data_IF_610248738435
#
_entry.id   IF_610248738435
#
_cell.length_a   1.000
_cell.length_b   1.000
_cell.length_c   1.000
_cell.angle_alpha   90.00
_cell.angle_beta   90.00
_cell.angle_gamma   90.00
#
_symmetry.space_group_name_H-M   'P 1'
#
loop_
_entity.id
_entity.type
_entity.pdbx_description
1 polymer ?
#
# COMPACT_ATOMS: atom_id res chain seq x y z
N UNK A 1 -21.35 4.93 -0.43
CA UNK A 1 -21.63 6.21 0.25
C UNK A 1 -21.06 5.56 1.76
N UNK A 2 -21.90 4.79 2.24
CA UNK A 2 -21.70 4.01 3.24
C UNK A 2 -20.38 3.64 3.72
N UNK A 3 -19.47 3.07 2.80
CA UNK A 3 -18.10 2.91 3.50
C UNK A 3 -17.54 4.14 3.94
N UNK A 4 -17.93 5.51 3.04
CA UNK A 4 -17.31 6.77 3.42
C UNK A 4 -17.36 7.40 4.78
N UNK A 5 -19.23 7.05 5.36
CA UNK A 5 -19.58 7.58 6.72
C UNK A 5 -18.72 6.78 7.69
N UNK A 6 -18.16 5.28 7.35
CA UNK A 6 -18.05 4.83 8.48
C UNK A 6 -16.22 5.36 8.57
N UNK A 7 -16.31 5.30 10.20
CA UNK A 7 -14.56 5.57 9.99
C UNK A 7 -13.82 4.42 9.84
N UNK A 8 -12.40 4.99 9.88
CA UNK A 8 -11.50 3.94 9.33
C UNK A 8 -9.78 4.62 9.10
N UNK A 9 -9.86 5.87 10.21
CA UNK A 9 -8.78 6.83 9.79
C UNK A 9 -7.41 5.47 10.47
N UNK A 10 -6.30 5.91 10.16
CA UNK A 10 -5.54 5.00 11.11
C UNK A 10 -3.86 6.61 10.51
N UNK A 11 -3.37 6.57 11.81
CA UNK A 11 -3.62 6.68 12.82
C UNK A 11 -4.71 6.81 13.56
N UNK A 12 -5.48 6.90 14.80
CA UNK A 12 -4.90 5.21 15.83
C UNK A 12 -5.80 3.94 14.73
N UNK A 13 -6.23 3.97 14.18
CA UNK A 13 -6.73 2.94 13.50
C UNK A 13 -8.09 2.19 14.40
N UNK A 14 -9.46 2.83 13.24
CA UNK A 14 -10.53 2.69 13.69
C UNK A 14 -11.40 1.79 12.61
N UNK A 15 -10.96 0.56 11.76
CA UNK A 15 -11.65 -0.06 11.17
C UNK A 15 -12.59 -0.78 11.20
N UNK A 16 -13.05 -1.40 12.49
CA UNK A 16 -14.03 -2.39 13.29
C UNK A 16 -15.57 -1.39 12.32
N UNK A 17 -15.67 -0.15 12.28
CA UNK A 17 -17.17 0.36 11.86
C UNK A 17 -16.96 -0.11 10.04
N UNK A 18 -15.34 0.04 9.59
CA UNK A 18 -15.87 0.14 8.26
C UNK A 18 -16.43 -1.40 7.70
N UNK A 19 -15.62 -2.30 8.42
CA UNK A 19 -15.43 -3.72 8.56
C UNK A 19 -17.19 -4.36 8.86
N UNK A 20 -17.56 -3.68 9.75
CA UNK A 20 -19.21 -4.13 9.95
C UNK A 20 -19.84 -3.37 8.43
N UNK A 21 -19.45 -2.44 8.43
CA UNK A 21 -20.30 -1.99 7.11
C UNK A 21 -19.77 -3.07 5.84
N UNK A 22 -18.71 -3.49 5.50
CA UNK A 22 -18.66 -4.43 4.71
C UNK A 22 -18.86 -5.65 4.44
N UNK A 23 -18.98 -6.03 5.73
CA UNK A 23 -19.79 -7.32 6.66
C UNK A 23 -21.48 -7.21 5.75
N UNK A 24 -22.01 -6.27 6.08
CA UNK A 24 -23.26 -5.85 5.98
C UNK A 24 -23.84 -6.07 4.63
N UNK A 25 -22.67 -5.91 3.39
CA UNK A 25 -22.75 -5.21 2.37
C UNK A 25 -22.35 -6.62 1.72
N UNK A 26 -21.63 -7.48 2.08
CA UNK A 26 -21.84 -9.58 1.79
C UNK A 26 -22.94 -10.08 2.33
N UNK A 27 -23.47 -9.75 3.21
CA UNK A 27 -24.92 -10.12 3.90
C UNK A 27 -25.76 -9.95 2.81
N UNK A 28 -25.54 -8.58 2.84
CA UNK A 28 -27.01 -8.35 1.19
C UNK A 28 -26.76 -8.98 0.20
N UNK A 29 -25.49 -9.18 -0.89
CA UNK A 29 -25.33 -9.90 -1.46
C UNK A 29 -24.98 -11.43 -1.95
N UNK A 30 -25.39 -11.60 -0.69
CA UNK A 30 -25.13 -13.50 -0.17
C UNK A 30 -23.46 -14.00 -0.55
N UNK A 31 -23.32 -13.33 -0.29
CA UNK A 31 -21.55 -13.89 0.06
C UNK A 31 -20.97 -14.21 1.28
N UNK A 32 -20.87 -15.19 1.30
CA UNK A 32 -19.75 -15.84 2.56
C UNK A 32 -18.60 -15.01 3.19
N UNK A 33 -18.97 -14.82 4.33
CA UNK A 33 -17.61 -13.66 5.17
C UNK A 33 -17.53 -13.84 6.59
N UNK A 34 -16.55 -13.83 6.80
CA UNK A 34 -15.83 -13.83 8.27
C UNK A 34 -15.17 -12.49 8.68
N UNK A 35 -14.39 -12.13 9.81
CA UNK A 35 -13.54 -11.19 10.35
C UNK A 35 -12.21 -12.00 10.83
N UNK A 36 -11.64 -11.47 10.85
CA UNK A 36 -10.55 -11.97 11.63
C UNK A 36 -9.81 -10.44 12.80
N UNK A 37 -9.64 -10.88 14.11
CA UNK A 37 -9.12 -9.77 14.57
C UNK A 37 -7.57 -9.69 14.21
N UNK A 38 -6.93 -8.59 14.40
CA UNK A 38 -5.72 -8.39 13.92
C UNK A 38 -5.36 -8.20 15.10
N UNK A 39 -5.86 -6.81 15.50
CA UNK A 39 -5.52 -5.98 16.61
C UNK A 39 -6.65 -5.80 17.27
N UNK A 40 -6.87 -5.57 18.91
CA UNK A 40 -7.78 -5.31 19.54
C UNK A 40 -8.85 -3.76 18.31
N UNK A 41 -10.29 -4.33 18.19
CA UNK A 41 -11.17 -3.55 17.47
C UNK A 41 -10.35 -3.29 15.76
N UNK A 42 -9.66 -4.05 15.51
CA UNK A 42 -8.85 -3.97 14.32
C UNK A 42 -8.78 -5.13 13.40
N UNK A 43 -9.96 -5.71 12.57
CA UNK A 43 -10.33 -6.91 12.38
C UNK A 43 -9.95 -6.92 10.72
N UNK A 44 -9.19 -7.77 10.10
CA UNK A 44 -9.67 -8.18 8.28
C UNK A 44 -10.90 -8.55 8.24
N UNK A 45 -11.26 -8.55 7.10
CA UNK A 45 -12.67 -9.30 6.52
C UNK A 45 -11.62 -9.75 5.35
N UNK A 46 -13.07 -11.29 5.25
CA UNK A 46 -12.59 -12.13 3.93
C UNK A 46 -14.15 -12.38 3.70
N UNK A 47 -14.46 -12.17 2.38
CA UNK A 47 -15.92 -12.14 1.28
C UNK A 47 -15.22 -13.29 0.35
N UNK A 48 -16.60 -14.49 0.13
CA UNK A 48 -16.10 -15.54 -1.08
C UNK A 48 -17.62 -15.82 -1.36
N UNK A 49 -17.19 -16.46 -2.42
CA UNK A 49 -17.78 -16.90 -3.75
C UNK A 49 -17.26 -17.97 -4.28
N UNK A 50 -18.31 -19.03 -3.91
CA UNK A 50 -17.86 -20.45 -4.21
C UNK A 50 -17.85 -20.42 -5.56
N UNK A 51 -16.67 -21.56 -5.76
CA UNK A 51 -16.06 -22.04 -7.31
C UNK A 51 -16.11 -23.41 -7.44
N UNK A 52 -15.34 -24.03 -8.38
CA UNK A 52 -15.10 -25.43 -8.23
C UNK A 52 -13.60 -25.69 -7.56
N UNK A 53 -12.94 -26.72 -8.30
CA UNK A 53 -11.26 -26.96 -7.38
C UNK A 53 -10.58 -26.30 -8.15
N UNK A 54 -10.31 -25.59 -9.29
CA UNK A 54 -9.49 -24.84 -9.93
C UNK A 54 -8.71 -23.68 -9.17
N UNK A 55 -7.69 -23.20 -9.39
CA UNK A 55 -7.03 -21.89 -8.60
C UNK A 55 -8.29 -20.84 -8.95
N UNK A 56 -8.25 -19.90 -7.84
CA UNK A 56 -9.38 -19.28 -7.52
C UNK A 56 -8.78 -17.93 -8.12
N UNK A 57 -9.53 -16.85 -7.79
CA UNK A 57 -9.07 -15.23 -8.15
C UNK A 57 -9.18 -14.53 -6.52
N UNK A 58 -8.24 -14.24 -6.32
CA UNK A 58 -8.06 -13.14 -5.29
C UNK A 58 -8.20 -11.82 -5.52
N UNK A 59 -9.00 -10.85 -4.82
CA UNK A 59 -9.07 -9.29 -4.83
C UNK A 59 -8.79 -9.14 -3.24
N UNK A 60 -7.63 -7.84 -3.23
CA UNK A 60 -6.98 -7.19 -1.98
C UNK A 60 -7.57 -5.93 -2.24
N UNK A 61 -7.64 -5.37 -0.94
CA UNK A 61 -7.67 -3.81 -0.62
C UNK A 61 -7.86 -3.75 0.61
N UNK A 62 -7.79 -2.62 1.15
CA UNK A 62 -7.62 -2.51 2.75
C UNK A 62 -9.08 -1.59 2.86
N UNK A 63 -8.76 -1.78 4.33
CA UNK A 63 -10.46 -0.79 5.29
C UNK A 63 -9.78 0.61 5.82
N UNK A 64 -9.17 0.59 6.67
CA UNK A 64 -8.21 1.98 6.89
C UNK A 64 -8.12 3.16 5.75
N UNK A 65 -7.93 4.20 5.94
CA UNK A 65 -7.81 5.35 5.52
C UNK A 65 -6.64 6.33 6.00
N UNK A 66 -5.92 7.48 5.55
CA UNK A 66 -4.99 8.20 6.40
C UNK A 66 -6.21 9.27 7.17
N UNK A 67 -5.87 9.92 8.08
CA UNK A 67 -6.66 10.87 8.60
C UNK A 67 -7.19 12.12 7.87
N UNK A 68 -8.35 13.09 7.85
CA UNK A 68 -8.85 13.83 7.22
C UNK A 68 -7.97 14.70 6.77
N UNK A 69 -7.51 15.33 8.30
CA UNK A 69 -6.61 16.63 7.88
C UNK A 69 -7.45 17.76 7.76
N UNK A 70 -7.04 18.79 7.72
CA UNK A 70 -7.39 20.33 6.99
C UNK A 70 -7.96 20.74 5.47
N UNK A 71 -8.72 21.86 5.57
CA UNK A 71 -8.47 22.22 4.19
C UNK A 71 -9.65 21.43 3.38
N UNK A 72 -10.67 20.72 3.87
CA UNK A 72 -11.92 20.43 3.24
C UNK A 72 -12.61 21.49 3.37
N UNK A 73 -13.71 21.37 2.09
CA UNK A 73 -14.67 21.73 1.44
C UNK A 73 -16.02 21.57 1.65
N UNK A 74 -16.07 20.32 1.71
CA UNK A 74 -17.28 19.05 2.01
C UNK A 74 -16.86 18.55 3.53
N UNK A 75 -18.08 17.55 3.74
CA UNK A 75 -17.60 17.27 5.33
C UNK A 75 -17.00 15.47 4.67
N UNK A 76 -15.63 15.08 5.38
CA UNK A 76 -14.70 14.16 4.81
C UNK A 76 -15.33 12.88 5.09
N UNK A 77 -16.25 12.81 5.68
CA UNK A 77 -17.16 11.53 6.20
C UNK A 77 -18.34 12.00 5.47
N UNK A 78 -18.99 12.49 4.58
CA UNK A 78 -20.14 12.89 4.35
C UNK A 78 -20.82 11.92 3.25
N UNK A 79 -20.04 11.39 2.54
CA UNK A 79 -20.03 10.38 1.34
C UNK A 79 -21.49 11.09 0.24
N UNK A 80 -20.85 12.50 -0.06
CA UNK A 80 -20.94 13.79 -0.79
C UNK A 80 -20.88 13.05 -2.34
N UNK A 81 -22.43 13.20 -2.99
CA UNK A 81 -22.54 13.00 -4.67
C UNK A 81 -22.73 14.01 -5.03
N UNK A 82 -21.78 14.86 -5.80
CA UNK A 82 -22.05 16.09 -6.63
C UNK A 82 -21.26 16.17 -8.02
N UNK A 83 -21.78 16.32 -9.31
CA UNK A 83 -20.68 17.03 -10.20
C UNK A 83 -20.55 15.38 -10.65
N UNK A 84 -21.10 14.36 -10.04
CA UNK A 84 -20.88 12.76 -10.93
C UNK A 84 -19.58 12.71 -10.16
N UNK A 85 -19.29 12.82 -9.04
CA UNK A 85 -18.52 12.66 -7.90
C UNK A 85 -18.58 12.27 -6.80
N UNK A 86 -18.14 11.39 -6.30
CA UNK A 86 -18.37 10.84 -4.86
C UNK A 86 -17.37 11.17 -4.09
N UNK A 87 -17.70 12.20 -2.76
CA UNK A 87 -16.61 12.91 -2.02
C UNK A 87 -16.41 12.31 -0.77
N UNK A 88 -15.23 12.23 0.04
CA UNK A 88 -15.19 11.69 1.02
C UNK A 88 -13.53 10.94 1.67
N UNK A 89 -12.95 11.24 2.66
CA UNK A 89 -11.72 10.16 2.74
C UNK A 89 -11.96 8.95 2.28
N UNK A 90 -11.21 8.04 1.37
CA UNK A 90 -11.27 7.24 1.29
C UNK A 90 -11.87 6.75 0.20
N UNK A 91 -12.61 7.74 -0.42
CA UNK A 91 -13.84 7.37 -1.61
C UNK A 91 -12.16 7.57 -2.99
N UNK A 92 -11.52 7.78 -3.68
CA UNK A 92 -10.44 6.86 -3.70
C UNK A 92 -9.53 6.03 -3.60
N UNK A 93 -8.76 6.11 -2.44
CA UNK A 93 -8.00 5.29 -1.49
C UNK A 93 -8.94 4.59 -0.19
N UNK A 94 -8.96 3.74 -0.21
CA UNK A 94 -9.19 2.84 -1.48
C UNK A 94 -10.40 2.19 -1.06
N UNK A 95 -12.03 2.52 -0.54
CA UNK A 95 -13.25 2.28 -0.13
C UNK A 95 -13.97 2.13 -1.47
N UNK A 96 -13.82 2.87 -2.65
CA UNK A 96 -14.03 2.76 -3.90
C UNK A 96 -14.02 1.71 -4.68
N UNK A 97 -12.85 0.80 -4.79
CA UNK A 97 -12.45 -0.04 -5.37
C UNK A 97 -12.95 -1.34 -4.42
N UNK A 98 -13.03 -1.30 -3.01
CA UNK A 98 -13.71 -2.71 -2.15
C UNK A 98 -14.96 -2.22 -2.98
N UNK A 99 -15.97 -1.45 -2.81
CA UNK A 99 -17.18 -0.94 -3.42
C UNK A 99 -17.84 -1.65 -4.40
N UNK A 100 -16.82 -1.65 -5.42
CA UNK A 100 -16.63 -1.73 -6.79
C UNK A 100 -16.51 -3.28 -6.98
N UNK A 101 -15.42 -4.41 -6.05
CA UNK A 101 -15.22 -5.39 -6.18
C UNK A 101 -16.64 -6.06 -5.68
N UNK A 102 -17.09 -5.65 -4.08
CA UNK A 102 -18.17 -6.42 -4.09
C UNK A 102 -19.88 -5.73 -4.73
N UNK A 103 -19.62 -5.42 -5.11
CA UNK A 103 -20.89 -4.98 -6.71
C UNK A 103 -20.69 -5.83 -7.96
N UNK A 104 -19.13 -6.40 -8.22
CA UNK A 104 -19.26 -7.30 -9.02
C UNK A 104 -19.23 -8.88 -8.64
N UNK A 105 -18.61 -9.09 -7.39
CA UNK A 105 -18.68 -10.72 -6.59
C UNK A 105 -20.26 -10.64 -6.69
N UNK A 106 -20.81 -9.63 -6.10
CA UNK A 106 -22.44 -9.93 -6.06
C UNK A 106 -23.27 -10.11 -7.05
N UNK A 107 -23.27 -9.27 -8.06
CA UNK A 107 -23.55 -9.36 -9.27
C UNK A 107 -23.82 -10.84 -9.87
N UNK A 108 -22.08 -11.20 -10.07
CA UNK A 108 -21.94 -12.92 -10.17
C UNK A 108 -22.68 -13.98 -8.90
N UNK A 109 -23.03 -13.65 -7.80
CA UNK A 109 -23.72 -14.61 -6.78
C UNK A 109 -25.08 -14.46 -7.57
N UNK A 110 -25.98 -13.39 -7.45
CA UNK A 110 -27.38 -13.49 -7.77
C UNK A 110 -27.51 -13.94 -9.52
N UNK A 111 -26.66 -13.96 -10.28
CA UNK A 111 -26.58 -14.21 -11.57
C UNK A 111 -27.22 -15.65 -11.57
N UNK A 112 -26.26 -16.33 -10.33
CA UNK A 112 -26.52 -17.63 -10.14
C UNK A 112 -25.66 -18.91 -11.30
N UNK A 113 -23.85 -17.74 -11.66
CA UNK A 113 -22.75 -18.25 -12.41
C UNK A 113 -22.64 -19.46 -11.37
N UNK A 114 -22.39 -20.70 -12.31
CA UNK A 114 -21.28 -21.64 -11.65
C UNK A 114 -19.81 -21.38 -12.36
N UNK A 115 -18.57 -20.90 -10.88
CA UNK A 115 -17.48 -20.63 -11.15
C UNK A 115 -16.44 -21.56 -11.21
N UNK A 116 -15.42 -21.89 -12.20
CA UNK A 116 -15.06 -23.29 -12.32
C UNK A 116 -13.60 -23.21 -10.67
N UNK A 117 -13.65 -22.09 -10.12
CA UNK A 117 -12.90 -21.85 -9.12
C UNK A 117 -13.68 -20.59 -8.13
N UNK A 118 -12.92 -20.75 -6.81
CA UNK A 118 -13.70 -19.78 -5.92
C UNK A 118 -12.72 -18.43 -6.62
N UNK A 119 -13.77 -17.40 -5.69
CA UNK A 119 -13.64 -15.69 -5.80
C UNK A 119 -13.14 -15.70 -4.09
N UNK A 120 -12.18 -15.34 -3.79
CA UNK A 120 -12.01 -14.40 -2.41
C UNK A 120 -11.65 -12.44 -2.70
N UNK A 121 -12.17 -11.93 -1.95
CA UNK A 121 -11.87 -10.63 -1.29
C UNK A 121 -11.39 -10.45 -0.30
N UNK A 122 -10.43 -10.15 0.19
CA UNK A 122 -9.36 -9.69 1.43
C UNK A 122 -9.32 -8.31 1.62
N UNK A 123 -9.78 -7.85 3.15
CA UNK A 123 -10.21 -6.85 3.07
C UNK A 123 -9.09 -6.76 4.33
N UNK A 124 -7.81 -6.14 4.37
CA UNK A 124 -6.87 -5.79 5.29
C UNK A 124 -7.17 -4.34 5.72
N UNK A 125 -6.37 -4.65 7.32
CA UNK A 125 -6.43 -3.47 8.17
C UNK A 125 -4.89 -2.74 8.24
N UNK A 126 -4.68 -1.37 8.18
CA UNK A 126 -3.51 -1.21 8.22
C UNK A 126 -2.13 -0.43 7.53
N UNK A 127 -2.73 -0.97 6.24
CA UNK A 127 -2.35 -0.68 4.75
C UNK A 127 -1.29 0.62 4.84
N UNK A 128 -2.03 1.62 5.31
CA UNK A 128 -1.92 3.26 5.57
C UNK A 128 -0.67 3.43 6.69
N UNK A 129 -0.25 2.68 7.25
CA UNK A 129 0.88 2.62 8.04
C UNK A 129 1.88 1.43 8.45
N UNK A 130 1.37 0.51 8.65
CA UNK A 130 2.60 -1.24 8.69
C UNK A 130 2.12 -2.19 7.96
N UNK A 131 1.33 -2.45 7.37
CA UNK A 131 0.63 -3.45 6.90
C UNK A 131 0.37 -4.48 7.76
N UNK A 132 0.30 -4.41 8.75
CA UNK A 132 -0.10 -6.10 9.71
C UNK A 132 -1.30 -6.67 9.29
N UNK A 133 -2.51 -6.04 8.81
CA UNK A 133 -3.28 -6.73 8.14
C UNK A 133 -2.69 -7.63 6.87
N UNK A 134 -2.59 -7.32 5.85
CA UNK A 134 -2.11 -8.63 4.59
C UNK A 134 -0.70 -9.35 5.36
N UNK A 135 0.33 -8.57 6.20
CA UNK A 135 0.90 -10.00 6.80
C UNK A 135 0.50 -11.17 7.76
N UNK A 136 -0.72 -10.77 8.66
CA UNK A 136 -1.45 -11.54 9.50
C UNK A 136 -2.34 -12.45 8.07
N UNK A 137 -2.81 -11.98 7.35
CA UNK A 137 -3.44 -12.28 6.44
C UNK A 137 -2.76 -14.01 5.62
N UNK A 138 -1.30 -13.72 5.81
CA UNK A 138 -0.52 -14.10 5.24
C UNK A 138 -0.18 -15.84 6.17
N UNK A 139 0.40 -15.19 7.28
CA UNK A 139 0.82 -15.62 8.01
C UNK A 139 -0.02 -16.73 8.88
N UNK A 140 -2.03 -16.56 8.76
CA UNK A 140 -2.90 -17.50 8.84
C UNK A 140 -3.14 -18.83 7.72
N UNK A 141 -2.05 -18.65 6.97
CA UNK A 141 -1.78 -19.56 5.89
C UNK A 141 -2.50 -19.30 4.53
N UNK A 142 -3.19 -17.89 4.48
CA UNK A 142 -4.27 -17.50 3.32
C UNK A 142 -3.30 -17.05 2.34
N UNK A 143 -4.14 -16.27 1.12
CA UNK A 143 -3.39 -16.00 -0.27
C UNK A 143 -2.87 -17.00 -1.24
N UNK A 144 -2.90 -18.57 -0.72
CA UNK A 144 -2.64 -19.29 -1.79
C UNK A 144 -3.83 -20.19 -2.45
N UNK A 145 -3.47 -20.38 -3.45
CA UNK A 145 -4.55 -21.54 -4.24
C UNK A 145 -4.94 -20.57 -5.28
N UNK A 146 -5.06 -18.98 -5.48
CA UNK A 146 -5.22 -18.32 -6.51
C UNK A 146 -4.33 -18.60 -8.02
N UNK A 147 -4.72 -18.36 -8.95
CA UNK A 147 -4.52 -18.00 -10.28
C UNK A 147 -3.78 -16.22 -10.79
N UNK A 148 -3.86 -15.77 -9.77
CA UNK A 148 -3.35 -14.33 -9.35
C UNK A 148 -4.35 -13.37 -8.61
N UNK A 149 -4.29 -12.14 -8.08
CA UNK A 149 -4.67 -11.24 -7.29
C UNK A 149 -4.67 -9.95 -8.01
N UNK A 150 -5.51 -9.64 -8.25
CA UNK A 150 -5.87 -7.90 -8.39
C UNK A 150 -6.74 -6.87 -6.98
N UNK A 151 -5.66 -6.82 -6.80
CA UNK A 151 -5.31 -4.65 -5.65
C UNK A 151 -6.26 -3.66 -6.01
N UNK A 152 -7.14 -3.45 -5.86
CA UNK A 152 -8.78 -2.45 -5.98
C UNK A 152 -7.84 -0.72 -5.80
N UNK A 153 -6.72 -0.84 -5.97
CA UNK A 153 -6.18 0.40 -5.35
C UNK A 153 -6.06 1.23 -6.27
N UNK A 154 -6.65 2.71 -6.22
CA UNK A 154 -6.63 3.86 -7.02
C UNK A 154 -6.04 4.22 -8.45
N UNK A 155 -6.01 3.45 -9.59
CA UNK A 155 -4.80 3.39 -10.82
C UNK A 155 -5.59 4.57 -12.31
N UNK A 156 -6.68 5.02 -11.94
CA UNK A 156 -6.86 5.75 -12.81
C UNK A 156 -8.01 4.86 -14.15
N UNK A 157 -7.87 3.62 -13.81
CA UNK A 157 -8.61 2.22 -14.42
C UNK A 157 -7.30 2.14 -15.37
N UNK A 158 -6.13 2.71 -14.60
CA UNK A 158 -5.28 1.82 -15.97
C UNK A 158 -4.95 0.50 -15.32
N UNK A 159 -4.42 -0.23 -16.29
CA UNK A 159 -4.29 -1.91 -15.54
C UNK A 159 -2.29 -1.39 -15.00
N UNK A 160 -2.19 -2.22 -13.96
CA UNK A 160 -0.78 -1.76 -13.36
C UNK A 160 -0.19 -2.87 -12.96
N UNK A 161 0.81 -3.44 -13.51
CA UNK A 161 1.39 -4.89 -13.18
C UNK A 161 3.15 -4.33 -12.67
N UNK A 162 3.58 -3.27 -12.14
CA UNK A 162 4.19 -2.73 -11.33
C UNK A 162 4.07 -2.08 -10.50
N UNK A 163 4.68 -2.26 -9.27
CA UNK A 163 4.69 -1.44 -8.30
C UNK A 163 5.98 -1.19 -7.37
N UNK A 164 6.18 0.09 -6.96
CA UNK A 164 7.32 0.46 -5.74
C UNK A 164 7.35 -0.31 -4.63
N UNK A 165 8.32 -1.12 -3.65
CA UNK A 165 7.99 -0.99 -2.56
C UNK A 165 8.14 0.32 -1.30
N UNK A 166 8.62 0.13 -0.46
CA UNK A 166 8.67 1.10 0.88
C UNK A 166 9.12 0.85 1.61
N UNK A 167 10.38 1.28 2.65
CA UNK A 167 11.41 0.91 3.51
C UNK A 167 11.41 2.06 4.23
N UNK A 168 11.03 2.09 5.67
CA UNK A 168 11.73 2.68 6.29
C UNK A 168 12.96 2.53 7.28
N UNK A 169 14.43 2.99 7.60
CA UNK A 169 15.47 2.75 7.76
C UNK A 169 15.81 3.42 8.90
N UNK A 170 15.68 3.29 10.36
CA UNK A 170 15.89 3.99 11.54
C UNK A 170 17.35 3.78 11.39
N UNK A 171 17.50 4.93 11.76
CA UNK A 171 19.05 5.06 11.97
C UNK A 171 19.43 6.31 13.29
N UNK A 172 19.78 5.61 14.52
CA UNK A 172 20.60 6.05 15.28
C UNK A 172 21.80 6.10 15.90
N UNK A 173 22.42 7.72 15.76
CA UNK A 173 23.74 7.55 15.93
C UNK A 173 24.25 7.69 17.71
N UNK A 174 25.05 7.40 18.01
CA UNK A 174 25.42 7.26 19.52
C UNK A 174 26.27 7.99 19.74
N UNK A 175 26.53 9.04 20.21
CA UNK A 175 28.35 10.21 20.79
C UNK A 175 28.20 9.98 22.38
N UNK A 176 28.99 11.26 22.61
CA UNK A 176 29.40 10.97 23.99
C UNK A 176 29.16 12.30 24.33
N UNK A 177 28.45 12.35 25.20
CA UNK A 177 28.52 14.27 25.83
C UNK A 177 29.52 14.42 26.89
N UNK A 178 29.45 15.98 26.53
CA UNK A 178 30.09 16.83 27.13
C UNK A 178 29.83 17.96 27.36
N UNK A 179 30.38 18.95 27.89
CA UNK A 179 29.70 20.70 28.24
C UNK A 179 30.37 21.48 27.10
N UNK A 180 29.71 22.13 26.76
CA UNK A 180 29.60 22.58 25.62
C UNK A 180 30.57 23.73 25.29
N UNK A 181 31.65 24.07 26.36
CA UNK A 181 32.72 24.64 26.46
C UNK A 181 33.91 23.89 26.28
N UNK A 182 33.53 22.84 26.16
CA UNK A 182 34.91 21.29 26.00
C UNK A 182 34.50 20.83 24.82
N UNK A 183 34.04 21.23 23.45
CA UNK A 183 33.52 19.82 22.86
C UNK A 183 34.26 18.44 22.95
N UNK A 184 35.06 18.83 22.75
CA UNK A 184 36.58 17.77 22.14
C UNK A 184 36.68 16.88 22.95
N UNK A 185 36.14 17.01 24.63
CA UNK A 185 36.04 16.32 25.32
C UNK A 185 34.49 15.25 24.53
N UNK A 186 33.57 15.27 24.19
CA UNK A 186 32.78 15.16 23.59
C UNK A 186 32.55 14.06 22.31
N UNK A 187 31.64 13.54 21.39
CA UNK A 187 31.53 13.28 20.32
C UNK A 187 30.41 13.61 20.08
N UNK A 188 30.07 14.80 18.66
CA UNK A 188 28.47 15.24 18.77
C UNK A 188 27.53 14.39 17.70
N UNK A 189 26.91 13.84 17.83
CA UNK A 189 25.84 12.37 17.73
C UNK A 189 25.43 13.40 16.17
N UNK A 190 24.92 14.87 16.47
CA UNK A 190 24.56 15.19 15.71
C UNK A 190 25.26 15.80 14.60
N UNK A 191 26.31 15.96 14.25
CA UNK A 191 27.14 16.14 13.53
C UNK A 191 27.32 15.15 12.60
N UNK A 192 27.37 13.92 12.72
CA UNK A 192 27.85 12.59 12.57
C UNK A 192 26.22 12.21 11.49
N UNK A 193 25.00 12.96 12.36
CA UNK A 193 23.68 13.01 11.23
C UNK A 193 23.98 13.76 10.36
N UNK A 194 24.24 14.57 10.18
CA UNK A 194 24.55 16.06 9.37
C UNK A 194 25.48 15.44 8.21
N UNK A 195 26.53 14.18 8.64
CA UNK A 195 27.45 13.80 7.21
C UNK A 195 26.72 13.04 6.56
N UNK A 196 25.92 12.02 7.73
CA UNK A 196 25.44 10.82 6.92
C UNK A 196 23.88 11.64 6.14
N UNK A 197 23.28 12.41 6.12
CA UNK A 197 22.22 13.31 5.47
C UNK A 197 22.59 13.43 4.19
N UNK A 198 23.62 14.20 4.57
CA UNK A 198 24.31 14.62 2.72
C UNK A 198 24.84 13.60 2.20
N UNK A 199 25.24 12.56 2.46
CA UNK A 199 25.52 11.14 2.16
C UNK A 199 24.16 10.88 1.25
N UNK A 200 23.43 10.36 2.00
CA UNK A 200 22.30 10.30 1.49
C UNK A 200 21.32 11.22 0.11
N UNK A 201 21.87 12.41 0.23
CA UNK A 201 21.21 13.01 -0.36
C UNK A 201 22.09 13.12 -1.77
N UNK A 202 23.66 12.62 -1.47
CA UNK A 202 24.01 12.21 -2.75
C UNK A 202 23.54 10.61 -3.39
N UNK A 203 23.25 9.43 -2.13
CA UNK A 203 22.70 8.33 -2.88
C UNK A 203 21.37 8.94 -3.52
N UNK A 204 20.37 9.84 -3.47
CA UNK A 204 19.22 10.57 -4.23
C UNK A 204 19.76 9.62 -5.98
N UNK A 205 20.78 11.18 -5.74
CA UNK A 205 21.01 11.41 -6.99
C UNK A 205 21.48 10.19 -7.75
N UNK A 206 21.94 9.29 -6.93
CA UNK A 206 23.06 8.18 -7.59
C UNK A 206 21.69 7.20 -7.91
N UNK A 207 20.83 7.06 -7.41
CA UNK A 207 19.78 6.31 -7.84
C UNK A 207 18.99 6.24 -8.97
N UNK A 208 19.11 8.01 -9.07
CA UNK A 208 18.34 9.11 -10.46
C UNK A 208 18.83 7.86 -11.35
N UNK A 209 19.88 8.10 -11.32
CA UNK A 209 20.44 7.12 -13.00
C UNK A 209 20.16 5.38 -13.18
N UNK A 210 19.11 4.73 -12.11
CA UNK A 210 18.82 3.11 -12.32
C UNK A 210 17.52 3.57 -12.30
N UNK A 211 16.75 3.52 -13.86
CA UNK A 211 15.44 4.10 -14.23
C UNK A 211 14.87 2.37 -14.63
N UNK A 212 14.10 2.06 -13.48
CA UNK A 212 13.12 1.12 -14.07
C UNK A 212 12.43 1.63 -14.96
N UNK A 213 11.91 0.44 -16.17
CA UNK A 213 11.07 0.97 -17.20
C UNK A 213 9.86 1.47 -16.72
N UNK A 214 9.16 0.83 -16.12
CA UNK A 214 7.54 0.88 -15.29
C UNK A 214 7.47 1.88 -14.25
N UNK A 215 8.72 1.78 -13.00
CA UNK A 215 8.26 2.09 -12.18
C UNK A 215 8.82 3.66 -12.01
N UNK A 216 9.96 4.42 -12.69
CA UNK A 216 11.02 5.18 -12.61
C UNK A 216 12.10 5.05 -11.54
N UNK A 217 13.24 5.66 -11.23
CA UNK A 217 14.13 5.22 -10.44
C UNK A 217 13.82 5.03 -9.06
N UNK A 218 14.69 4.08 -7.89
CA UNK A 218 14.27 4.64 -6.45
C UNK A 218 14.75 5.57 -6.22
N UNK A 219 14.20 5.74 -4.85
CA UNK A 219 14.43 7.48 -4.04
C UNK A 219 14.92 7.05 -2.91
N UNK A 220 15.35 8.28 -2.21
CA UNK A 220 15.51 7.83 -0.70
C UNK A 220 15.69 9.52 -0.37
N UNK A 221 15.00 9.79 0.99
CA UNK A 221 15.13 10.76 1.50
C UNK A 221 14.80 10.62 3.14
N UNK A 222 15.68 11.69 3.87
CA UNK A 222 15.59 12.01 5.12
C UNK A 222 13.97 12.50 5.23
N UNK A 223 12.72 11.87 6.24
CA UNK A 223 12.00 11.95 6.53
C UNK A 223 11.96 12.72 8.01
N UNK A 224 12.44 12.43 8.82
CA UNK A 224 12.80 12.95 10.48
C UNK A 224 13.83 12.80 11.04
N UNK A 225 14.38 13.78 11.85
CA UNK A 225 15.41 13.59 12.47
C UNK A 225 14.93 14.66 13.86
N UNK A 226 16.05 14.02 14.92
CA UNK A 226 15.84 14.43 16.48
C UNK A 226 17.24 14.03 16.85
N UNK A 227 17.80 15.19 18.00
CA UNK A 227 19.16 14.63 18.75
C UNK A 227 19.17 15.58 19.75
N UNK A 228 20.37 15.96 20.85
CA UNK A 228 20.29 16.64 21.80
C UNK A 228 19.14 16.83 22.84
N UNK A 229 19.78 17.22 23.97
CA UNK A 229 18.78 18.15 24.87
C UNK A 229 19.11 19.64 25.60
N UNK A 230 20.03 19.79 24.80
CA UNK A 230 20.17 21.26 25.60
C UNK A 230 21.68 21.77 24.64
N UNK A 231 21.54 23.08 24.41
CA UNK A 231 22.45 23.91 23.62
C UNK A 231 23.96 23.94 24.26
N UNK A 232 24.14 23.71 26.04
CA UNK A 232 25.10 23.43 26.54
C UNK A 232 25.57 22.48 26.96
N UNK A 233 25.20 21.04 26.15
CA UNK A 233 25.44 19.96 26.07
C UNK A 233 26.18 19.46 24.70
N UNK A 234 26.95 18.66 24.49
CA UNK A 234 27.63 18.09 23.37
C UNK A 234 26.68 17.13 23.24
N UNK A 235 25.92 17.04 21.91
CA UNK A 235 24.52 15.91 21.82
C UNK A 235 25.13 14.35 22.10
N UNK A 236 24.79 13.42 22.60
CA UNK A 236 24.97 12.11 22.98
C UNK A 236 24.16 11.21 22.01
N UNK A 237 22.92 11.86 21.72
CA UNK A 237 22.40 10.72 20.39
C UNK A 237 22.05 11.84 19.26
N UNK A 238 21.44 11.14 18.25
CA UNK A 238 20.62 11.75 17.29
C UNK A 238 19.87 10.52 16.45
N UNK A 239 18.98 10.71 16.20
CA UNK A 239 17.90 9.25 15.41
C UNK A 239 17.24 10.34 14.56
N UNK A 240 17.42 9.44 13.02
CA UNK A 240 17.03 9.83 12.05
C UNK A 240 16.20 8.34 11.33
N UNK A 241 14.75 8.81 10.12
CA UNK A 241 14.23 8.17 9.46
C UNK A 241 14.53 8.38 8.31
N UNK A 242 14.97 7.47 7.24
CA UNK A 242 15.35 7.56 6.03
C UNK A 242 14.01 6.62 5.07
N UNK A 243 12.99 7.57 4.66
CA UNK A 243 12.08 6.57 3.63
C UNK A 243 13.08 6.23 2.23
N UNK A 244 12.90 5.01 1.92
CA UNK A 244 13.30 4.47 0.69
C UNK A 244 12.39 3.55 -0.49
N UNK A 245 12.57 4.50 -1.55
CA UNK A 245 11.24 3.80 -2.36
C UNK A 245 11.80 2.34 -3.13
N UNK A 246 11.72 1.33 -2.78
CA UNK A 246 12.36 0.13 -3.26
C UNK A 246 11.60 -0.25 -5.16
N UNK A 247 12.95 -0.44 -5.79
CA UNK A 247 12.51 -1.09 -7.33
C UNK A 247 12.08 -2.56 -6.62
N UNK A 248 10.66 -3.03 -7.40
CA UNK A 248 10.23 -4.16 -7.64
C UNK A 248 11.14 -5.39 -7.04
N UNK A 249 12.27 -5.88 -7.72
CA UNK A 249 13.15 -6.61 -7.62
C UNK A 249 14.07 -6.01 -5.84
N UNK A 250 14.17 -5.05 -5.02
CA UNK A 250 14.78 -4.68 -3.88
C UNK A 250 14.16 -5.16 -2.82
N UNK A 251 14.85 -5.33 -1.90
CA UNK A 251 14.24 -5.52 -0.35
C UNK A 251 14.97 -4.84 0.69
N UNK A 252 13.92 -4.56 1.63
CA UNK A 252 14.39 -3.55 3.07
C UNK A 252 15.77 -4.03 3.25
N UNK A 253 16.07 -5.53 3.51
CA UNK A 253 16.89 -5.56 4.04
C UNK A 253 18.26 -5.69 2.98
N UNK A 254 18.82 -5.65 1.91
CA UNK A 254 19.58 -5.31 0.84
C UNK A 254 19.64 -3.60 0.77
N UNK A 255 18.16 -2.88 1.06
CA UNK A 255 18.56 -1.76 0.97
C UNK A 255 19.56 -1.32 2.71
N UNK A 256 19.28 -1.53 3.58
CA UNK A 256 19.85 -1.85 4.72
C UNK A 256 21.06 -1.92 5.21
N UNK A 257 21.84 -2.93 4.13
CA UNK A 257 23.09 -3.48 4.20
C UNK A 257 23.66 -2.71 3.27
N UNK A 258 23.25 -1.84 1.95
CA UNK A 258 23.87 -0.11 1.32
C UNK A 258 23.92 0.32 1.99
N UNK A 259 22.80 1.03 3.11
CA UNK A 259 23.11 1.96 3.78
C UNK A 259 24.63 1.59 4.94
N UNK A 260 24.40 0.55 5.23
CA UNK A 260 25.43 0.06 6.65
C UNK A 260 26.81 0.54 5.36
N UNK A 261 27.14 -0.16 4.25
CA UNK A 261 28.21 0.05 3.50
C UNK A 261 28.35 1.63 3.09
N UNK A 262 27.84 2.74 3.34
CA UNK A 262 27.59 3.59 3.31
C UNK A 262 28.02 4.44 4.07
N UNK A 263 27.77 4.00 5.22
CA UNK A 263 28.12 4.50 6.75
C UNK A 263 29.40 4.08 7.38
N UNK A 264 30.02 3.15 6.50
CA UNK A 264 31.46 2.58 6.97
C UNK A 264 32.33 3.28 6.01
N UNK A 265 31.76 3.57 4.80
CA UNK A 265 32.45 4.99 3.54
C UNK A 265 32.64 5.82 4.14
N UNK A 266 31.87 6.35 5.41
CA UNK A 266 31.71 7.69 5.73
C UNK A 266 32.64 7.65 7.36
N UNK A 267 33.08 6.31 7.67
CA UNK A 267 33.90 6.27 8.97
C UNK A 267 33.26 7.03 10.09
N UNK A 268 32.15 7.19 9.88
CA UNK A 268 31.22 7.54 11.33
C UNK A 268 31.87 6.41 12.52
N UNK A 269 31.70 5.70 12.44
CA UNK A 269 31.55 4.49 13.76
C UNK A 269 33.23 4.87 13.88
N UNK A 270 34.16 5.47 13.80
CA UNK A 270 35.84 5.42 14.15
C UNK A 270 35.60 6.61 15.45
N UNK A 271 34.65 7.55 15.21
CA UNK A 271 33.99 8.29 16.96
C UNK A 271 32.77 8.18 17.59
N UNK A 272 31.65 7.24 16.48
CA UNK A 272 30.31 7.15 17.04
C UNK A 272 29.81 5.98 16.71
N UNK A 273 28.73 5.64 17.92
CA UNK A 273 28.39 4.36 17.64
C UNK A 273 27.24 4.52 16.74
N UNK A 274 26.84 3.79 15.73
CA UNK A 274 25.92 3.77 14.21
C UNK A 274 25.31 2.24 14.68
N UNK A 275 23.65 2.21 14.61
CA UNK A 275 22.79 1.93 15.14
C UNK A 275 21.43 1.65 13.93
N UNK A 276 21.39 0.67 13.37
CA UNK A 276 20.56 0.96 11.49
C UNK A 276 19.57 -0.31 11.72
N UNK A 277 18.01 -0.43 11.32
CA UNK A 277 17.28 -1.17 11.23
C UNK A 277 16.15 -0.53 10.10
N UNK A 278 15.66 -1.66 9.68
CA UNK A 278 14.17 -1.25 8.94
C UNK A 278 12.98 -1.51 9.78
N UNK A 279 12.15 -0.30 9.89
CA UNK A 279 11.18 -0.42 10.70
C UNK A 279 9.88 -0.67 10.21
N UNK A 280 9.79 -0.31 8.26
CA UNK A 280 9.20 -0.90 7.69
C UNK A 280 9.83 -1.22 6.41
N UNK A 281 8.90 -2.73 6.03
CA UNK A 281 9.06 -2.76 4.65
C UNK A 281 8.40 -3.76 3.99
N UNK A 282 7.55 -2.83 2.77
CA UNK A 282 6.72 -3.10 2.09
C UNK A 282 7.27 -3.31 0.74
N UNK A 283 7.06 -4.74 0.16
CA UNK A 283 7.85 -5.32 -0.78
C UNK A 283 6.93 -4.89 -2.25
N UNK A 284 8.16 -4.30 -3.18
CA UNK A 284 7.66 -3.85 -4.31
C UNK A 284 7.23 -5.00 -5.15
N UNK A 285 6.58 -5.55 -6.73
CA UNK A 285 6.54 -6.40 -7.65
C UNK A 285 6.38 -6.49 -8.33
N UNK A 286 6.65 -7.10 -9.37
CA UNK A 286 6.50 -7.02 -11.41
C UNK A 286 5.86 -8.02 -11.75
N UNK A 287 4.53 -8.04 -12.25
CA UNK A 287 4.30 -8.93 -12.89
C UNK A 287 4.72 -8.98 -14.27
N UNK A 288 4.31 -10.12 -15.34
CA UNK A 288 5.55 -10.01 -16.72
C UNK A 288 3.59 -9.61 -17.50
N UNK A 289 4.04 -8.78 -18.00
CA UNK A 289 3.01 -8.01 -18.72
C UNK A 289 1.91 -9.02 -19.63
N UNK A 290 2.65 -10.37 -20.09
CA UNK A 290 1.75 -11.51 -21.21
C UNK A 290 1.42 -12.70 -19.78
N UNK A 291 1.31 -12.52 -18.18
CA UNK A 291 1.21 -12.95 -17.82
C UNK A 291 -0.68 -13.14 -17.63
N UNK A 292 -1.21 -14.24 -17.70
CA UNK A 292 -2.38 -14.68 -17.98
C UNK A 292 -3.47 -13.43 -17.06
N UNK A 293 -3.40 -13.03 -15.23
CA UNK A 293 -3.88 -12.13 -14.74
C UNK A 293 -4.09 -10.94 -15.61
N UNK A 294 -2.40 -10.27 -15.89
CA UNK A 294 -2.22 -9.41 -16.17
C UNK A 294 -3.43 -8.83 -17.81
N UNK A 295 -3.26 -10.04 -18.70
CA UNK A 295 -3.97 -9.89 -19.90
C UNK A 295 -5.12 -10.14 -19.84
N UNK A 296 -5.78 -10.65 -18.42
CA UNK A 296 -7.27 -10.95 -18.45
C UNK A 296 -7.78 -9.54 -17.98
N UNK A 297 -7.27 -9.07 -16.86
CA UNK A 297 -7.17 -7.53 -16.39
C UNK A 297 -7.27 -6.17 -16.72
N UNK A 298 -6.23 -6.79 -17.99
CA UNK A 298 -6.09 -5.07 -19.11
C UNK A 298 -7.33 -5.73 -20.08
N UNK A 299 -7.29 -6.76 -20.70
CA UNK A 299 -8.13 -6.84 -21.51
C UNK A 299 -10.79 -6.75 -21.13
N UNK A 300 -10.53 -6.71 -19.83
CA UNK A 300 -11.38 -6.50 -19.13
C UNK A 300 -11.82 -5.32 -18.72
N UNK A 301 -10.80 -4.59 -18.56
CA UNK A 301 -11.08 -2.99 -18.22
C UNK A 301 -11.30 -2.31 -19.93
N UNK A 302 -10.57 -2.54 -20.87
CA UNK A 302 -11.22 -1.63 -21.80
C UNK A 302 -12.23 -2.10 -22.34
N UNK A 303 -12.99 -3.67 -22.00
CA UNK A 303 -14.10 -3.84 -22.48
C UNK A 303 -15.55 -3.97 -21.47
N UNK A 304 -15.15 -3.03 -20.38
CA UNK A 304 -15.86 -2.44 -19.26
C UNK A 304 -15.81 -0.93 -19.27
N UNK A 305 -15.10 -0.20 -20.40
CA UNK A 305 -15.19 1.40 -20.86
C UNK A 305 -13.69 2.05 -19.81
N UNK A 306 -13.12 1.08 -19.85
CA UNK A 306 -11.60 2.28 -19.26
C UNK A 306 -10.45 2.39 -20.57
N UNK A 307 -9.80 3.54 -20.14
CA UNK A 307 -8.80 4.33 -21.67
C UNK A 307 -8.13 2.90 -21.54
N UNK A 308 -7.88 2.70 -22.94
CA UNK A 308 -7.47 2.55 -23.88
C UNK A 308 -5.30 2.69 -23.50
N UNK A 309 -4.96 2.07 -22.52
CA UNK A 309 -3.38 2.65 -22.45
C UNK A 309 -2.77 1.02 -22.18
N UNK A 310 -1.52 0.73 -22.42
CA UNK A 310 -0.65 -0.03 -22.12
C UNK A 310 -0.47 0.01 -20.83
N UNK A 311 -0.58 -1.40 -20.33
CA UNK A 311 0.15 -1.58 -18.98
C UNK A 311 1.24 -0.64 -18.33
N UNK A 312 1.09 -0.13 -16.98
CA UNK A 312 1.86 0.42 -16.90
C UNK A 312 2.29 0.10 -15.50
N UNK A 313 3.14 0.95 -14.90
CA UNK A 313 3.51 0.64 -13.59
C UNK A 313 3.45 1.80 -12.34
N UNK A 314 3.23 1.59 -11.01
CA UNK A 314 3.39 2.75 -9.98
C UNK A 314 4.33 2.93 -9.51
N UNK A 315 4.56 4.30 -8.77
CA UNK A 315 5.43 4.48 -8.06
C UNK A 315 5.02 4.50 -6.44
N UNK A 316 3.57 4.60 -6.22
CA UNK A 316 3.33 3.60 -4.71
C UNK A 316 3.68 2.37 -4.56
N UNK A 317 3.22 2.31 -3.08
CA UNK A 317 3.51 0.89 -2.57
C UNK A 317 2.12 0.39 -2.45
N UNK A 318 1.72 -1.14 -2.42
CA UNK A 318 0.47 -1.45 -2.10
C UNK A 318 0.87 -3.37 -0.85
N UNK A 319 -0.40 -3.52 -0.19
CA UNK A 319 -0.24 -4.63 0.28
C UNK A 319 0.05 -5.86 -0.56
N UNK A 320 -0.14 -5.49 -2.19
CA UNK A 320 0.28 -6.59 -3.04
C UNK A 320 1.14 -6.66 -3.39
N UNK A 321 2.21 -6.48 -3.05
CA UNK A 321 3.73 -6.57 -2.96
C UNK A 321 3.84 -7.79 -2.00
N UNK A 322 3.33 -7.84 -0.77
CA UNK A 322 3.61 -9.09 -0.39
C UNK A 322 2.52 -10.44 -0.62
N UNK A 323 1.67 -10.20 -1.23
CA UNK A 323 1.05 -11.26 -1.70
C UNK A 323 1.93 -12.12 -3.04
N UNK A 324 2.59 -11.26 -3.89
CA UNK A 324 3.46 -11.31 -4.67
C UNK A 324 5.06 -12.03 -4.06
N UNK A 325 5.42 -11.67 -3.18
CA UNK A 325 6.59 -11.92 -2.41
C UNK A 325 6.38 -12.89 -1.65
N UNK A 326 5.61 -13.27 -0.65
CA UNK A 326 5.48 -14.17 0.02
C UNK A 326 4.62 -15.33 -0.08
N UNK A 327 3.85 -15.14 -1.32
CA UNK A 327 2.69 -15.85 -1.63
C UNK A 327 2.66 -16.54 -3.28
N UNK A 328 3.82 -15.72 -3.67
CA UNK A 328 4.35 -15.99 -4.92
C UNK A 328 3.04 -16.05 -6.03
N UNK A 329 2.58 -15.17 -5.71
CA UNK A 329 0.75 -14.80 -7.28
C UNK A 329 1.74 -13.97 -7.92
N UNK A 330 0.97 -13.51 -9.19
CA UNK A 330 0.60 -12.76 -10.05
C UNK A 330 0.15 -11.51 -9.58
N UNK A 331 0.13 -10.62 -9.19
CA UNK A 331 -0.02 -9.23 -8.85
C UNK A 331 -0.57 -8.26 -9.94
N UNK A 332 -1.89 -7.73 -9.78
CA UNK A 332 -2.07 -7.16 -10.72
C UNK A 332 -2.91 -5.47 -9.72
N UNK A 333 -2.54 -4.69 -10.36
CA UNK A 333 -3.41 -3.09 -9.55
C UNK A 333 -3.87 -2.34 -10.67
N UNK A 334 -5.55 -2.58 -10.45
CA UNK A 334 -6.36 -1.99 -11.17
C UNK A 334 -7.52 -1.10 -10.25
N UNK A 335 -7.63 0.01 -10.73
CA UNK A 335 -9.12 0.40 -9.95
C UNK A 335 -9.81 1.95 -9.85
N UNK A 336 -10.62 2.50 -9.44
CA UNK A 336 -11.18 3.49 -9.45
C UNK A 336 -10.66 5.12 -9.37
N UNK A 337 -10.52 5.88 -9.58
CA UNK A 337 -9.95 7.26 -9.08
C UNK A 337 -8.42 7.37 -9.30
N UNK A 338 -8.00 8.17 -9.10
CA UNK A 338 -6.61 8.39 -9.30
C UNK A 338 -5.45 8.82 -7.74
N UNK A 339 -4.41 8.08 -7.49
CA UNK A 339 -3.54 8.13 -6.40
C UNK A 339 -2.91 9.75 -6.33
N UNK A 340 -2.69 9.91 -7.60
CA UNK A 340 -2.00 11.24 -7.34
C UNK A 340 -2.85 12.28 -7.91
N UNK A 341 -4.07 12.36 -7.86
CA UNK A 341 -4.83 13.59 -8.06
C UNK A 341 -6.04 13.54 -6.79
N UNK A 342 -6.19 12.33 -5.97
CA UNK A 342 -7.43 12.57 -5.49
C UNK A 342 -6.79 12.11 -3.66
N UNK A 343 -5.72 10.62 -3.62
CA UNK A 343 -5.32 10.09 -2.40
C UNK A 343 -5.12 11.28 -1.51
N UNK A 344 -5.48 10.79 -0.40
CA UNK A 344 -4.81 11.22 0.87
C UNK A 344 -4.89 13.40 0.80
N UNK A 345 -5.55 13.66 -0.29
CA UNK A 345 -5.72 14.68 -0.25
C UNK A 345 -7.20 15.37 0.12
N UNK A 346 -7.24 16.68 0.72
CA UNK A 346 -8.38 17.39 0.53
C UNK A 346 -9.40 17.65 -0.02
N UNK A 347 -10.84 17.38 -0.09
CA UNK A 347 -11.96 16.93 -1.07
C UNK A 347 -11.40 15.65 -1.85
N UNK A 348 -11.28 14.75 -1.53
CA UNK A 348 -10.65 13.70 -2.20
C UNK A 348 -12.00 12.96 -2.34
N UNK A 349 -12.15 12.32 -4.28
CA UNK A 349 -13.08 12.12 -4.44
C UNK A 349 -12.71 11.20 -5.48
N UNK A 350 -14.02 10.53 -5.92
CA UNK A 350 -14.14 9.28 -7.16
C UNK A 350 -14.76 9.47 -8.08
N UNK A 351 -14.82 9.81 -9.02
CA UNK A 351 -15.82 9.98 -10.30
C UNK A 351 -16.58 8.24 -9.87
N UNK A 352 -18.01 8.99 -10.30
CA UNK A 352 -18.88 7.45 -10.30
C UNK A 352 -18.82 6.93 -11.58
N UNK A 353 -18.45 7.41 -12.47
CA UNK A 353 -18.39 6.42 -13.56
C UNK A 353 -17.39 5.68 -13.83
N UNK A 354 -16.13 5.59 -13.08
CA UNK A 354 -15.31 4.67 -12.66
C UNK A 354 -15.40 3.53 -11.75
N UNK A 355 -16.68 4.24 -10.95
CA UNK A 355 -16.53 3.24 -9.68
C UNK A 355 -17.52 1.95 -10.94
N UNK A 356 -18.21 2.00 -11.57
CA UNK A 356 -19.17 1.63 -12.69
C UNK A 356 -18.27 0.55 -13.48
N UNK A 357 -17.13 1.55 -14.36
CA UNK A 357 -16.21 0.66 -14.89
C UNK A 357 -15.38 -0.30 -14.59
N UNK A 358 -14.64 -0.07 -13.22
CA UNK A 358 -14.40 -0.96 -11.91
C UNK A 358 -15.06 -2.25 -11.73
N UNK A 359 -15.99 -2.02 -11.60
CA UNK A 359 -17.06 -2.87 -11.05
C UNK A 359 -17.62 -4.09 -12.14
N UNK A 360 -17.70 -3.62 -13.67
CA UNK A 360 -17.72 -4.34 -14.97
C UNK A 360 -16.83 -5.05 -14.97
N UNK A 361 -15.43 -4.36 -15.11
CA UNK A 361 -13.85 -4.64 -15.43
C UNK A 361 -13.53 -5.93 -14.18
N UNK A 362 -14.02 -5.75 -13.02
CA UNK A 362 -14.35 -6.72 -11.81
C UNK A 362 -14.70 -7.98 -12.35
N UNK A 363 -16.28 -8.06 -12.53
CA UNK A 363 -17.09 -9.34 -12.71
C UNK A 363 -16.78 -10.02 -14.03
N UNK A 364 -15.92 -9.33 -15.58
CA UNK A 364 -15.36 -9.91 -16.46
C UNK A 364 -14.25 -10.22 -15.74
N UNK A 365 -13.25 -10.18 -15.58
CA UNK A 365 -12.50 -10.40 -14.90
C UNK A 365 -12.83 -11.97 -14.27
N UNK A 366 -13.87 -12.11 -13.20
CA UNK A 366 -13.74 -13.08 -12.66
C UNK A 366 -14.43 -14.34 -13.87
N UNK A 367 -15.06 -13.56 -14.49
CA UNK A 367 -15.59 -14.81 -15.74
C UNK A 367 -15.14 -15.31 -16.75
N UNK A 368 -13.61 -14.44 -17.17
CA UNK A 368 -12.13 -14.99 -17.89
C UNK A 368 -11.40 -15.67 -17.27
N UNK A 369 -11.34 -15.04 -15.83
CA UNK A 369 -9.88 -15.94 -14.95
C UNK A 369 -10.62 -17.85 -15.06
N UNK A 370 -12.12 -17.26 -14.40
CA UNK A 370 -12.33 -19.29 -13.92
C UNK A 370 -13.91 -19.42 -14.56
N UNK A 371 -13.67 -18.94 -15.91
CA UNK A 371 -14.48 -19.75 -16.55
C UNK A 371 -15.79 -20.25 -16.14
N UNK A 372 -16.63 -20.70 -16.86
CA UNK A 372 -18.43 -20.88 -16.42
C UNK A 372 -17.96 -22.39 -16.26
N UNK A 373 -18.71 -23.12 -15.22
CA UNK A 373 -19.02 -24.57 -14.89
C UNK A 373 -20.09 -25.16 -15.80
#
# INVERSE_FOLDING_TARGET
>A
AGLIVAPGENPPGQEEATVEVLAQACALRGLDHDSDEVRPGRPNLRARLPGGERPGLLFLGHSDVVPAGDGWTVHPRGGLVRDGRLYGRGSADMKGGLAAMLVAMGAISRAGVGLAGPVELAVTMDEEDTALGVRHYLASGHGRGFAGCVVGEPTGLQTVIAARGDAYLEIKIIGRAAHAGSPDAGANAIYGAARLIDDLRGWHEELAADVHPLTGPATVSVGTISGGTGPSIVPAESRLVAHRRLLPAETGQQVLDQLRCRIDRLELASELGVETEVILDMPGFETAADSQIAAVVHRAGIDAGAPESPPGGWTAACDGGFLARDAGLDVVVFGPGSVTEQAHQADESVPVADLLVAARAYALTILRTLGVS
#
